data_IF_521991602289
#
_entry.id   IF_521991602289
#
_cell.length_a   1.000
_cell.length_b   1.000
_cell.length_c   1.000
_cell.angle_alpha   90.00
_cell.angle_beta   90.00
_cell.angle_gamma   90.00
#
_symmetry.space_group_name_H-M   'P 1'
#
loop_
_entity.id
_entity.type
_entity.pdbx_description
1 polymer ?
#
# COMPACT_ATOMS: atom_id res chain seq x y z
N UNK A 1 -11.86 -12.48 5.56
CA UNK A 1 -12.62 -10.66 5.32
C UNK A 1 -11.62 -9.68 5.16
N UNK A 2 -11.52 -8.65 4.13
CA UNK A 2 -11.19 -7.29 4.61
C UNK A 2 -12.11 -6.55 4.41
N UNK A 3 -12.20 -4.98 5.28
CA UNK A 3 -13.50 -4.26 5.34
C UNK A 3 -12.37 -2.96 4.59
N UNK A 4 -12.74 -1.90 4.04
CA UNK A 4 -12.62 -0.49 3.71
C UNK A 4 -13.54 0.11 3.62
N UNK A 5 -13.48 1.17 4.47
CA UNK A 5 -14.36 2.15 5.24
C UNK A 5 -13.63 3.55 4.33
N UNK A 6 -14.32 3.85 3.40
CA UNK A 6 -14.30 5.07 2.44
C UNK A 6 -15.30 5.68 2.09
N UNK A 7 -15.26 7.04 1.86
CA UNK A 7 -16.14 7.86 0.90
C UNK A 7 -16.54 7.52 -0.46
N UNK A 8 -17.51 7.48 -0.39
CA UNK A 8 -17.81 7.35 -1.69
C UNK A 8 -19.40 9.02 -2.49
N UNK A 9 -18.74 9.18 -3.52
CA UNK A 9 -20.05 9.97 -4.38
C UNK A 9 -20.69 9.10 -5.14
N UNK A 10 -21.77 9.22 -5.40
CA UNK A 10 -22.69 8.86 -6.45
C UNK A 10 -23.60 9.97 -6.51
N UNK A 11 -24.22 9.37 -7.51
CA UNK A 11 -25.38 10.72 -8.58
C UNK A 11 -26.43 11.26 -7.32
N UNK A 12 -26.68 10.66 -6.05
CA UNK A 12 -27.87 10.52 -4.65
C UNK A 12 -26.83 11.37 -3.74
N UNK A 13 -25.51 11.32 -3.65
CA UNK A 13 -24.62 11.04 -2.18
C UNK A 13 -23.39 11.86 -2.59
N UNK A 14 -23.64 13.01 -1.83
CA UNK A 14 -21.49 13.55 -2.21
C UNK A 14 -21.22 12.87 -0.52
N UNK A 15 -19.93 12.13 -0.73
CA UNK A 15 -18.52 12.11 0.20
C UNK A 15 -18.90 11.16 0.95
N UNK A 16 -20.39 10.37 0.89
CA UNK A 16 -20.72 9.61 2.20
C UNK A 16 -19.67 8.78 2.44
N UNK A 17 -19.74 8.52 3.54
CA UNK A 17 -18.77 7.56 4.26
C UNK A 17 -19.72 5.95 4.42
N UNK A 18 -18.90 5.05 3.41
CA UNK A 18 -19.27 3.99 3.26
C UNK A 18 -18.59 2.82 3.33
N UNK A 19 -19.00 1.61 4.03
CA UNK A 19 -18.36 0.38 4.13
C UNK A 19 -18.22 -0.14 2.99
N UNK A 20 -17.56 -1.10 2.53
CA UNK A 20 -17.28 -2.14 1.48
C UNK A 20 -16.36 -3.40 1.88
N UNK A 21 -16.98 -5.21 1.43
CA UNK A 21 -16.06 -5.75 2.31
C UNK A 21 -15.37 -6.49 0.80
N UNK A 22 -14.28 -6.71 1.34
CA UNK A 22 -13.52 -7.49 0.04
C UNK A 22 -13.39 -8.99 0.90
N UNK A 23 -13.83 -9.99 -0.22
CA UNK A 23 -13.76 -11.39 0.62
C UNK A 23 -12.31 -12.07 0.10
N UNK A 24 -11.56 -12.80 0.63
CA UNK A 24 -10.50 -13.00 0.37
C UNK A 24 -10.43 -15.01 1.11
N UNK A 25 -9.54 -15.65 0.69
CA UNK A 25 -9.56 -16.75 0.68
C UNK A 25 -8.43 -17.73 1.36
N UNK A 26 -8.43 -18.64 2.05
CA UNK A 26 -7.18 -19.09 2.18
C UNK A 26 -5.57 -18.53 1.43
N UNK A 27 -6.18 -19.25 0.46
CA UNK A 27 -5.05 -19.19 -0.89
C UNK A 27 -4.81 -18.03 -1.56
N UNK A 28 -5.68 -17.19 -1.24
CA UNK A 28 -5.23 -15.79 -1.54
C UNK A 28 -5.83 -14.88 -1.03
N UNK A 29 -5.13 -14.70 0.15
CA UNK A 29 -5.02 -13.72 1.56
C UNK A 29 -4.95 -12.26 1.10
N UNK A 30 -6.22 -11.17 1.09
CA UNK A 30 -6.07 -9.67 0.90
C UNK A 30 -4.96 -9.51 2.08
N UNK A 31 -3.50 -8.75 1.72
CA UNK A 31 -3.39 -8.37 2.58
C UNK A 31 -3.07 -6.71 2.24
N UNK A 32 -2.98 -6.01 3.78
CA UNK A 32 -2.61 -4.71 4.04
C UNK A 32 -1.47 -4.17 3.42
N UNK A 33 -1.65 -3.07 2.48
CA UNK A 33 0.23 -2.36 2.64
C UNK A 33 0.31 -1.80 3.36
N UNK A 34 1.56 -2.48 3.92
CA UNK A 34 2.56 -2.03 4.77
C UNK A 34 3.08 -0.31 4.48
N UNK A 35 3.23 0.56 5.33
CA UNK A 35 3.94 1.80 5.28
C UNK A 35 5.11 1.20 6.07
N UNK A 36 5.79 0.12 6.68
CA UNK A 36 6.61 0.05 7.44
C UNK A 36 7.72 -0.90 6.77
N UNK A 37 8.88 -0.71 6.69
CA UNK A 37 9.73 -2.18 6.10
C UNK A 37 9.97 -3.08 7.01
N UNK A 38 9.98 -4.51 6.46
CA UNK A 38 11.04 -5.09 7.09
C UNK A 38 12.20 -4.93 7.96
N UNK A 39 12.29 -5.34 8.76
CA UNK A 39 13.52 -5.80 10.08
C UNK A 39 14.39 -5.98 9.01
N UNK A 40 14.33 -7.24 8.49
CA UNK A 40 15.10 -8.28 7.97
C UNK A 40 16.67 -7.53 6.91
N UNK A 41 17.82 -7.47 7.41
CA UNK A 41 18.53 -7.17 6.65
C UNK A 41 19.14 -6.07 7.00
N UNK A 42 18.72 -5.37 8.54
CA UNK A 42 18.81 -3.85 8.54
C UNK A 42 20.23 -3.97 9.82
N UNK A 43 20.96 -3.12 9.95
CA UNK A 43 21.91 -3.15 10.53
C UNK A 43 22.40 -2.35 11.28
N UNK A 44 22.51 -1.91 12.84
CA UNK A 44 22.64 -1.10 13.47
C UNK A 44 24.15 -0.54 12.86
N UNK A 45 23.92 0.99 12.65
CA UNK A 45 24.50 2.09 11.96
C UNK A 45 25.46 2.77 13.65
N UNK A 46 24.58 3.63 14.51
CA UNK A 46 24.53 4.67 15.03
C UNK A 46 23.22 5.26 15.89
N UNK A 47 23.73 5.68 17.08
CA UNK A 47 23.06 6.75 17.90
C UNK A 47 23.13 8.28 17.02
N UNK A 48 21.67 8.93 16.97
CA UNK A 48 21.78 10.36 16.49
C UNK A 48 20.45 11.20 17.05
N UNK A 49 20.77 12.57 16.93
CA UNK A 49 19.27 13.01 17.36
C UNK A 49 18.72 13.22 15.52
N UNK A 50 17.72 12.70 15.58
CA UNK A 50 16.75 13.32 14.23
C UNK A 50 15.52 14.12 14.51
N UNK A 51 15.66 15.30 14.33
CA UNK A 51 14.44 16.18 14.11
C UNK A 51 14.62 16.32 15.75
N UNK A 52 15.43 16.64 16.83
CA UNK A 52 15.47 16.42 18.27
C UNK A 52 15.37 15.38 18.99
N UNK A 53 14.82 14.14 18.21
CA UNK A 53 14.83 12.85 19.02
C UNK A 53 15.65 11.71 18.80
N UNK A 54 15.93 11.77 20.02
CA UNK A 54 17.44 10.46 20.03
C UNK A 54 17.25 9.02 19.64
N UNK A 55 17.75 8.53 18.16
CA UNK A 55 17.19 7.41 17.79
C UNK A 55 18.29 6.74 17.85
N UNK A 56 18.27 5.53 17.51
CA UNK A 56 18.69 4.54 16.98
C UNK A 56 18.61 4.23 15.74
N UNK A 57 19.63 4.94 14.75
CA UNK A 57 20.17 4.32 12.84
C UNK A 57 20.15 2.87 12.45
N UNK A 58 19.39 2.99 11.46
CA UNK A 58 19.18 1.54 11.08
C UNK A 58 19.91 1.72 9.45
N UNK A 59 20.20 0.59 9.16
CA UNK A 59 20.66 0.68 7.59
C UNK A 59 21.03 -1.19 6.85
N UNK A 60 20.31 -0.99 6.24
CA UNK A 60 19.83 -2.41 5.03
C UNK A 60 20.65 -1.96 3.85
N UNK A 61 21.83 -2.31 2.83
CA UNK A 61 22.17 -1.73 1.67
C UNK A 61 22.05 -3.00 1.02
N UNK A 62 21.49 -3.22 0.10
CA UNK A 62 21.18 -4.49 -1.18
C UNK A 62 21.84 -3.78 -2.84
N UNK A 63 22.20 -4.63 -3.02
CA UNK A 63 22.34 -4.63 -4.47
C UNK A 63 21.63 -5.89 -5.52
N UNK A 64 21.04 -4.85 -6.53
CA UNK A 64 20.27 -5.79 -7.68
C UNK A 64 21.28 -5.59 -9.19
N UNK A 65 21.87 -6.10 -9.64
CA UNK A 65 22.06 -6.01 -10.87
C UNK A 65 23.57 -5.14 -10.52
N UNK A 66 23.21 -3.78 -11.37
CA UNK A 66 24.65 -2.80 -11.20
C UNK A 66 23.99 -1.69 -10.75
N UNK A 67 22.60 -2.05 -9.89
CA UNK A 67 22.05 -0.58 -8.82
C UNK A 67 21.98 -1.01 -7.73
N UNK A 68 22.51 -0.20 -6.55
CA UNK A 68 22.54 -0.45 -5.03
C UNK A 68 21.71 0.67 -4.65
N UNK A 69 20.87 -0.27 -3.43
CA UNK A 69 19.45 0.47 -2.81
C UNK A 69 20.27 0.42 -1.50
N UNK A 70 20.30 1.88 -0.71
CA UNK A 70 20.27 1.89 0.40
C UNK A 70 18.81 2.49 1.11
N UNK A 71 18.33 1.87 2.01
CA UNK A 71 17.35 1.76 3.34
C UNK A 71 17.71 1.98 4.52
N UNK A 72 17.53 3.17 5.17
CA UNK A 72 18.08 3.34 6.58
C UNK A 72 16.55 4.01 7.59
N UNK A 73 16.27 3.92 8.62
CA UNK A 73 15.56 3.32 9.31
C UNK A 73 15.76 4.01 11.05
N UNK A 74 15.14 5.28 11.24
CA UNK A 74 15.39 5.72 12.36
C UNK A 74 13.97 5.49 13.44
N UNK A 75 14.99 4.99 14.14
CA UNK A 75 13.95 4.42 15.72
C UNK A 75 14.37 5.14 16.37
N UNK A 76 13.50 5.07 17.74
CA UNK A 76 13.49 5.49 19.09
C UNK A 76 14.23 4.46 19.96
N UNK A 77 15.08 4.85 20.97
CA UNK A 77 15.75 4.07 21.76
C UNK A 77 14.59 4.17 23.15
N UNK A 78 13.67 3.70 23.27
CA UNK A 78 13.01 3.95 24.55
C UNK A 78 12.53 2.65 25.01
N UNK A 79 12.13 3.32 26.54
CA UNK A 79 11.92 1.60 27.29
C UNK A 79 10.03 1.49 27.25
N UNK A 80 9.93 2.33 26.86
CA UNK A 80 8.20 2.53 26.17
C UNK A 80 7.51 1.83 25.48
N UNK A 81 9.02 1.45 24.71
CA UNK A 81 8.74 0.66 23.18
C UNK A 81 9.07 1.52 22.18
N UNK A 82 9.81 0.62 21.01
CA UNK A 82 10.43 1.38 19.52
C UNK A 82 9.78 1.79 19.07
N UNK A 83 10.11 2.85 18.87
CA UNK A 83 8.51 3.62 17.42
C UNK A 83 9.63 4.09 16.59
N UNK A 84 9.12 3.85 15.33
CA UNK A 84 9.38 4.27 14.01
C UNK A 84 9.42 5.87 13.87
N UNK A 85 10.62 6.34 13.54
CA UNK A 85 10.68 8.01 13.44
C UNK A 85 10.92 8.52 11.55
N UNK A 86 11.42 7.87 11.20
CA UNK A 86 12.34 7.88 9.94
C UNK A 86 12.45 6.79 9.03
N UNK A 87 11.78 7.14 7.61
CA UNK A 87 12.32 5.76 6.90
C UNK A 87 12.44 6.56 5.50
N UNK A 88 14.29 6.20 4.68
CA UNK A 88 14.38 6.70 3.42
C UNK A 88 14.87 6.04 3.10
N UNK A 89 14.33 5.86 1.72
CA UNK A 89 14.67 5.10 0.23
C UNK A 89 15.25 5.65 -0.57
N UNK A 90 17.35 5.04 -0.59
CA UNK A 90 17.72 5.45 -1.67
C UNK A 90 17.98 4.49 -2.96
N UNK A 91 16.85 4.51 -3.82
CA UNK A 91 16.94 3.08 -4.54
C UNK A 91 15.52 3.14 -5.21
N UNK A 92 15.10 1.86 -5.23
CA UNK A 92 14.11 0.88 -5.56
C UNK A 92 12.96 1.20 -3.95
N UNK A 93 11.80 1.68 -4.66
CA UNK A 93 11.06 1.91 -3.78
C UNK A 93 10.79 0.43 -2.79
N UNK A 94 10.88 0.56 -1.79
CA UNK A 94 10.86 -1.26 -1.16
C UNK A 94 9.15 -1.19 -0.83
N UNK A 95 9.00 -0.43 -0.34
CA UNK A 95 7.27 -0.53 0.40
C UNK A 95 5.90 -0.44 -0.58
N UNK A 96 6.23 0.54 -1.83
CA UNK A 96 5.52 0.79 -2.98
C UNK A 96 5.61 -0.19 -3.90
N UNK A 97 6.99 -0.33 -4.00
CA UNK A 97 7.21 -0.59 -5.16
C UNK A 97 7.82 0.12 -6.67
N UNK A 98 8.01 1.32 -6.05
CA UNK A 98 8.08 2.16 -7.14
C UNK A 98 9.56 2.29 -8.02
N UNK A 99 9.51 3.05 -8.99
CA UNK A 99 10.81 3.53 -9.39
C UNK A 99 12.24 3.65 -8.92
N UNK A 100 13.38 3.91 -9.62
CA UNK A 100 14.86 4.28 -8.75
C UNK A 100 14.48 5.47 -8.45
N UNK A 101 14.65 6.16 -6.37
CA UNK A 101 14.71 7.22 -6.42
C UNK A 101 15.10 7.64 -4.93
N UNK A 102 15.29 8.76 -4.66
CA UNK A 102 14.76 8.59 -3.29
C UNK A 102 13.42 9.24 -2.52
N UNK A 103 12.98 8.45 -1.58
CA UNK A 103 11.64 8.39 -0.75
C UNK A 103 11.95 8.66 0.23
N UNK A 104 10.83 9.35 1.48
CA UNK A 104 10.94 9.80 2.82
C UNK A 104 9.76 9.57 3.32
N UNK A 105 9.89 8.50 4.46
CA UNK A 105 8.44 8.90 5.21
C UNK A 105 8.81 9.04 7.04
N UNK A 106 7.92 10.18 6.60
CA UNK A 106 7.97 10.49 8.42
C UNK A 106 7.05 10.12 9.22
N UNK A 107 7.15 9.49 11.03
CA UNK A 107 6.29 9.04 11.51
C UNK A 107 5.92 9.82 12.58
N UNK A 108 5.12 10.64 12.95
CA UNK A 108 4.94 11.77 13.97
C UNK A 108 3.67 11.48 15.22
N UNK A 109 2.96 10.36 14.61
CA UNK A 109 1.93 10.13 15.50
C UNK A 109 2.00 8.33 15.80
N UNK A 110 3.14 7.90 15.86
CA UNK A 110 3.05 6.06 15.96
C UNK A 110 2.68 6.08 17.75
N UNK A 111 1.90 5.07 17.90
CA UNK A 111 1.65 4.25 19.17
C UNK A 111 1.92 2.70 19.25
N UNK A 112 2.48 2.34 20.29
CA UNK A 112 2.54 0.53 19.89
C UNK A 112 1.56 0.26 20.98
N UNK A 113 0.34 1.05 21.00
CA UNK A 113 -0.88 0.38 21.80
C UNK A 113 -1.84 1.25 20.90
N UNK A 114 -3.15 0.36 20.78
CA UNK A 114 -4.18 0.79 20.34
C UNK A 114 -5.10 0.37 20.69
N UNK A 115 -6.54 0.86 21.13
CA UNK A 115 -7.98 -0.20 21.72
C UNK A 115 -7.91 -1.06 20.61
N UNK A 116 -8.16 -2.17 20.98
CA UNK A 116 -8.97 -3.33 20.20
C UNK A 116 -10.42 -2.65 19.63
N UNK A 117 -10.59 -1.75 19.79
CA UNK A 117 -12.21 -1.51 19.06
C UNK A 117 -12.01 -0.92 17.73
N UNK A 118 -10.44 -0.19 17.54
CA UNK A 118 -10.61 0.11 16.60
C UNK A 118 -10.98 -0.72 15.40
N UNK A 119 -10.78 -2.33 15.03
CA UNK A 119 -11.18 -3.10 14.23
C UNK A 119 -12.65 -3.51 14.47
N UNK A 120 -13.47 -2.67 15.46
CA UNK A 120 -14.90 -2.94 15.79
C UNK A 120 -15.25 -1.96 14.20
N UNK A 121 -16.47 -2.95 13.36
CA UNK A 121 -17.35 -2.09 12.56
C UNK A 121 -18.36 -1.00 13.12
N UNK A 122 -18.30 0.32 12.83
CA UNK A 122 -19.74 0.90 13.57
C UNK A 122 -20.57 0.98 13.25
N UNK A 123 -21.44 -0.28 14.48
CA UNK A 123 -22.40 -0.56 13.77
C UNK A 123 -23.49 -0.09 12.97
N UNK A 124 -23.57 1.13 13.62
CA UNK A 124 -24.70 1.74 12.86
C UNK A 124 -24.58 2.64 11.64
N UNK A 125 -23.08 2.20 10.89
CA UNK A 125 -22.58 2.64 9.68
C UNK A 125 -22.27 1.70 8.74
N UNK A 126 -22.32 0.05 9.38
CA UNK A 126 -21.78 -0.89 8.81
C UNK A 126 -22.96 -2.48 8.57
N UNK A 127 -24.08 -1.85 9.18
CA UNK A 127 -25.10 -3.16 9.29
C UNK A 127 -25.22 -3.92 8.20
N UNK A 128 -25.13 -3.41 6.87
CA UNK A 128 -24.56 -4.54 5.63
C UNK A 128 -23.61 -3.80 5.28
N UNK A 129 -22.05 -3.91 5.26
CA UNK A 129 -21.00 -3.28 4.22
C UNK A 129 -21.19 -3.63 2.94
N UNK A 130 -21.51 -3.24 1.94
CA UNK A 130 -21.53 -3.19 0.25
C UNK A 130 -20.58 -3.93 -0.28
N UNK A 131 -20.74 -4.46 -1.71
CA UNK A 131 -19.59 -5.13 -2.25
C UNK A 131 -18.82 -3.51 -3.07
N UNK A 132 -18.05 -3.91 -3.04
CA UNK A 132 -17.33 -3.00 -4.19
C UNK A 132 -17.58 -3.13 -5.58
N UNK A 133 -18.28 -1.59 -6.54
CA UNK A 133 -18.48 -1.73 -7.88
C UNK A 133 -17.18 -2.41 -8.51
N UNK A 134 -18.08 -3.00 -8.97
CA UNK A 134 -16.94 -3.82 -10.45
C UNK A 134 -17.32 -5.72 -10.13
N UNK A 135 -16.00 -6.37 -10.95
CA UNK A 135 -15.50 -7.62 -10.79
C UNK A 135 -14.90 -7.74 -9.41
N UNK A 136 -14.42 -9.09 -9.13
CA UNK A 136 -13.27 -8.90 -8.38
C UNK A 136 -12.25 -8.62 -8.06
N UNK A 137 -11.66 -8.63 -9.53
CA UNK A 137 -10.13 -8.24 -9.83
C UNK A 137 -10.23 -6.80 -9.42
N UNK A 138 -11.50 -6.08 -10.04
CA UNK A 138 -11.53 -4.35 -9.95
C UNK A 138 -11.66 -4.25 -8.45
N UNK A 139 -12.17 -5.00 -7.76
CA UNK A 139 -12.05 -4.81 -5.96
C UNK A 139 -10.82 -4.90 -5.62
N UNK A 140 -10.19 -5.62 -6.44
CA UNK A 140 -8.47 -5.56 -5.80
C UNK A 140 -7.91 -4.08 -5.91
N UNK A 141 -7.85 -3.61 -6.96
CA UNK A 141 -7.16 -2.45 -7.57
C UNK A 141 -8.16 -1.10 -6.77
N UNK A 142 -9.50 -1.36 -6.70
CA UNK A 142 -9.96 -0.29 -5.51
C UNK A 142 -9.75 0.03 -4.11
N UNK A 143 -9.38 -1.48 -3.45
CA UNK A 143 -8.80 -1.30 -2.38
C UNK A 143 -7.95 -0.96 -2.19
N UNK A 144 -6.29 -1.51 -2.86
CA UNK A 144 -5.69 -1.10 -2.89
C UNK A 144 -4.84 -0.56 -4.01
N UNK A 145 -5.21 0.20 -4.77
CA UNK A 145 -4.58 1.13 -6.13
C UNK A 145 -3.05 1.42 -5.86
N UNK A 146 -2.65 1.54 -4.58
CA UNK A 146 -1.37 1.79 -4.70
C UNK A 146 -0.50 0.14 -5.31
N UNK A 147 -1.08 -0.68 -4.69
CA UNK A 147 -0.29 -2.23 -4.57
C UNK A 147 -0.59 -2.37 -6.35
N UNK A 148 -0.99 -1.97 -6.97
CA UNK A 148 -1.15 -2.35 -8.20
C UNK A 148 -0.52 -1.64 -9.00
N UNK A 149 -0.76 -0.05 -8.59
CA UNK A 149 0.64 0.53 -9.59
C UNK A 149 1.81 0.66 -9.27
N UNK A 150 2.87 0.16 -8.34
CA UNK A 150 3.63 0.27 -7.84
C UNK A 150 4.17 -1.11 -7.02
N UNK A 151 3.16 -2.10 -6.40
CA UNK A 151 3.74 -3.47 -6.22
C UNK A 151 4.55 -4.13 -7.35
N UNK A 152 5.21 -5.62 -6.64
CA UNK A 152 5.86 -6.33 -7.01
C UNK A 152 5.01 -7.67 -7.68
N UNK A 153 3.89 -7.51 -7.91
CA UNK A 153 2.78 -8.45 -8.02
C UNK A 153 2.41 -8.15 -9.95
N UNK A 154 1.73 -9.41 -10.49
CA UNK A 154 1.51 -8.62 -11.82
C UNK A 154 0.61 -7.28 -11.69
N UNK A 155 0.25 -6.59 -12.61
CA UNK A 155 -0.53 -5.80 -12.42
C UNK A 155 -1.72 -6.26 -12.54
N UNK A 156 -3.02 -6.42 -11.41
CA UNK A 156 -4.67 -6.76 -11.81
C UNK A 156 -5.00 -5.35 -12.58
N UNK A 157 -4.86 -4.18 -12.53
CA UNK A 157 -5.20 -3.44 -13.80
C UNK A 157 -5.19 -3.67 -15.23
N UNK A 158 -3.97 -4.79 -15.74
CA UNK A 158 -4.44 -5.37 -16.72
C UNK A 158 -5.25 -6.56 -17.25
N UNK A 159 -5.55 -7.34 -15.78
CA UNK A 159 -6.72 -8.00 -16.45
C UNK A 159 -7.80 -7.77 -16.39
N UNK A 160 -8.30 -6.11 -15.75
CA UNK A 160 -9.37 -5.65 -15.63
C UNK A 160 -9.31 -5.11 -16.77
N UNK A 161 -8.11 -4.34 -17.21
CA UNK A 161 -8.24 -3.87 -18.75
C UNK A 161 -8.86 -4.53 -20.11
N UNK A 162 -8.05 -6.11 -19.78
CA UNK A 162 -8.65 -6.93 -21.04
C UNK A 162 -10.07 -7.45 -20.71
N UNK A 163 -10.81 -7.48 -19.30
CA UNK A 163 -11.72 -7.71 -18.76
C UNK A 163 -13.21 -6.48 -19.88
N UNK A 164 -12.70 -5.28 -19.30
CA UNK A 164 -13.23 -4.45 -20.17
C UNK A 164 -13.58 -4.42 -21.65
N UNK A 165 -12.33 -4.78 -22.16
CA UNK A 165 -12.07 -4.62 -23.80
C UNK A 165 -13.19 -5.77 -24.29
N UNK A 166 -12.83 -6.87 -23.55
CA UNK A 166 -13.78 -8.42 -24.04
C UNK A 166 -15.05 -7.76 -24.02
N UNK A 167 -15.69 -7.44 -22.69
CA UNK A 167 -17.32 -6.96 -22.21
C UNK A 167 -17.79 -6.23 -23.39
N UNK A 168 -16.93 -5.30 -23.15
CA UNK A 168 -17.31 -4.14 -24.75
C UNK A 168 -16.85 -4.15 -25.64
N UNK A 169 -16.64 -5.45 -26.27
CA UNK A 169 -16.05 -5.69 -27.69
C UNK A 169 -15.01 -4.19 -28.21
N UNK A 170 -14.58 -3.89 -27.63
CA UNK A 170 -13.22 -3.03 -28.21
C UNK A 170 -12.27 -3.70 -28.54
N UNK A 171 -11.98 -2.89 -29.74
CA UNK A 171 -10.93 -3.57 -30.68
C UNK A 171 -9.86 -2.15 -30.77
N UNK A 172 -8.63 -2.74 -30.85
CA UNK A 172 -7.34 -1.52 -31.24
C UNK A 172 -7.11 -1.54 -32.88
N UNK A 173 -6.49 -1.11 -33.54
CA UNK A 173 -6.47 -1.19 -34.93
C UNK A 173 -4.81 -1.23 -34.85
N UNK A 174 -4.19 -2.22 -33.78
CA UNK A 174 -3.02 -2.44 -34.03
C UNK A 174 -2.08 -2.65 -32.60
N UNK A 175 -1.08 -3.61 -32.25
CA UNK A 175 -0.86 -4.44 -31.31
C UNK A 175 -0.15 -2.97 -30.50
N UNK A 176 0.80 -2.14 -31.17
CA UNK A 176 1.30 -0.93 -30.77
C UNK A 176 0.14 -0.11 -29.75
N UNK A 177 -1.09 0.35 -30.81
CA UNK A 177 -2.15 1.21 -29.82
C UNK A 177 -3.19 0.04 -28.59
N UNK A 178 -2.54 -0.90 -28.79
CA UNK A 178 -3.52 -1.90 -27.50
C UNK A 178 -2.33 -1.70 -26.16
N UNK A 179 -1.18 -2.33 -26.83
CA UNK A 179 -0.07 -1.82 -25.21
C UNK A 179 -0.29 -0.55 -25.30
N UNK A 180 -0.18 0.61 -25.85
CA UNK A 180 -0.54 1.88 -25.31
C UNK A 180 -1.77 2.04 -24.55
N UNK A 181 -3.02 1.80 -24.84
CA UNK A 181 -3.82 1.70 -24.02
C UNK A 181 -4.09 0.96 -22.94
N UNK A 182 -2.82 -0.08 -22.43
CA UNK A 182 -3.14 -1.06 -21.45
C UNK A 182 -2.05 -0.48 -20.35
N UNK A 183 -1.27 0.26 -20.80
CA UNK A 183 0.19 1.16 -20.25
C UNK A 183 -0.24 2.23 -19.45
N UNK A 184 -2.02 3.33 -19.59
CA UNK A 184 -2.07 4.29 -19.01
C UNK A 184 -2.58 3.48 -17.58
#
# INVERSE_FOLDING_TARGET
>A
MQYKITPETTEKEVNARKCFQLPGSKEDVVKIQSVFPSPDGFKFIREEYYRGRYCAVWQNVTRWAQKKNVYTLWVTNSSCGVAPVHYEMRGYNSLLGSHYDKYEIAYTDFDNSFPPSIFDLPVNETKKCGDLPGSAVEHRVLVNPMEDLVGRHQPWAHEVFHHYRRRLGRRYGSARELEHRQSV
#
